data_IF_093395294662
#
_entry.id   IF_093395294662
#
_cell.length_a   1.000
_cell.length_b   1.000
_cell.length_c   1.000
_cell.angle_alpha   90.00
_cell.angle_beta   90.00
_cell.angle_gamma   90.00
#
_symmetry.space_group_name_H-M   'P 1'
#
loop_
_entity.id
_entity.type
_entity.pdbx_description
1 polymer ?
#
# COMPACT_ATOMS: atom_id res chain seq x y z
N UNK A 1 -19.58 28.50 28.34
CA UNK A 1 -18.22 28.63 28.91
C UNK A 1 -17.89 27.64 29.19
N UNK A 2 -17.86 26.01 29.59
CA UNK A 2 -17.55 24.77 29.16
C UNK A 2 -17.46 24.62 28.01
N UNK A 3 -18.66 24.30 27.17
CA UNK A 3 -18.77 23.51 25.74
C UNK A 3 -17.47 24.22 24.82
N UNK A 4 -17.33 25.97 24.75
CA UNK A 4 -16.21 26.20 24.08
C UNK A 4 -14.38 25.69 24.44
N UNK A 5 -14.42 25.02 25.29
CA UNK A 5 -13.11 24.59 25.99
C UNK A 5 -12.56 23.54 25.89
N UNK A 6 -14.19 22.92 25.95
CA UNK A 6 -14.11 21.48 25.31
C UNK A 6 -13.88 21.00 23.93
N UNK A 7 -14.88 21.79 23.05
CA UNK A 7 -14.60 21.85 21.53
C UNK A 7 -13.02 21.97 21.70
N UNK A 8 -12.40 23.33 22.02
CA UNK A 8 -11.22 23.58 21.40
C UNK A 8 -10.12 22.36 22.23
N UNK A 9 -10.43 21.72 23.05
CA UNK A 9 -9.37 20.64 23.90
C UNK A 9 -9.55 19.31 22.83
N UNK A 10 -10.97 19.07 21.76
CA UNK A 10 -11.17 17.97 21.35
C UNK A 10 -10.27 18.26 20.25
N UNK A 11 -10.34 19.76 19.07
CA UNK A 11 -9.33 20.20 17.96
C UNK A 11 -7.98 19.59 18.52
N UNK A 12 -7.74 20.50 19.57
CA UNK A 12 -5.99 19.84 19.69
C UNK A 12 -5.62 18.45 19.76
N UNK A 13 -6.64 17.46 20.52
CA UNK A 13 -6.05 16.12 20.57
C UNK A 13 -6.63 15.91 19.48
N UNK A 14 -7.23 15.93 18.03
CA UNK A 14 -7.32 15.33 16.98
C UNK A 14 -5.96 15.87 16.11
N UNK A 15 -5.60 16.94 16.31
CA UNK A 15 -4.43 17.14 15.53
C UNK A 15 -3.07 16.40 15.70
N UNK A 16 -2.86 15.37 16.32
CA UNK A 16 -1.69 14.69 16.28
C UNK A 16 -2.00 13.23 16.30
N UNK A 17 -1.87 13.12 14.92
CA UNK A 17 -1.86 11.58 13.90
C UNK A 17 -0.81 11.49 13.60
N UNK A 18 0.28 10.81 13.65
CA UNK A 18 1.72 10.48 13.07
C UNK A 18 1.50 10.40 11.68
N UNK A 19 1.98 11.35 10.96
CA UNK A 19 2.25 10.61 9.48
C UNK A 19 2.56 9.81 9.22
N UNK A 20 2.12 8.53 8.28
CA UNK A 20 2.31 7.55 7.90
C UNK A 20 4.17 7.64 7.70
N UNK A 21 4.08 6.18 7.86
CA UNK A 21 5.83 5.87 7.60
C UNK A 21 5.88 6.51 5.95
N UNK A 22 7.39 6.56 5.98
CA UNK A 22 7.84 6.43 4.49
C UNK A 22 7.50 5.68 3.36
N UNK A 23 8.11 4.33 3.65
CA UNK A 23 7.44 2.58 3.22
C UNK A 23 6.12 2.82 2.76
N UNK A 24 4.75 3.47 3.80
CA UNK A 24 3.22 3.38 3.52
C UNK A 24 2.70 4.34 2.41
N UNK A 25 4.00 5.72 2.50
CA UNK A 25 3.47 6.75 1.78
C UNK A 25 3.86 6.08 -0.16
N UNK A 26 4.98 5.80 0.31
CA UNK A 26 5.54 5.12 -1.13
C UNK A 26 4.90 4.04 -1.75
N UNK A 27 4.15 2.96 -0.94
CA UNK A 27 3.50 2.17 -1.51
C UNK A 27 2.00 2.61 -2.26
N UNK A 28 1.12 4.09 -1.72
CA UNK A 28 0.65 4.81 -2.39
C UNK A 28 0.93 5.24 -3.73
N UNK A 29 2.24 5.41 -3.83
CA UNK A 29 2.49 5.75 -4.92
C UNK A 29 2.22 5.39 -6.46
N UNK A 30 2.92 3.43 -6.08
CA UNK A 30 2.56 2.92 -6.74
C UNK A 30 1.06 2.75 -7.65
N UNK A 31 1.11 2.11 -8.86
CA UNK A 31 0.29 1.66 -9.34
C UNK A 31 -0.61 0.59 -8.62
N UNK A 32 -1.77 1.23 -9.19
CA UNK A 32 -3.11 0.15 -8.46
C UNK A 32 -3.67 -1.09 -9.99
N UNK A 33 -3.77 -2.30 -9.27
CA UNK A 33 -4.19 -2.99 -9.77
C UNK A 33 -5.46 -3.17 -9.55
N UNK A 34 -7.01 -3.14 -10.58
CA UNK A 34 -8.29 -3.33 -9.96
C UNK A 34 -8.27 -4.75 -9.59
N UNK A 35 -9.13 -5.13 -8.01
CA UNK A 35 -9.16 -5.98 -7.49
C UNK A 35 -8.15 -6.52 -6.68
N UNK A 36 -7.04 -6.08 -6.93
CA UNK A 36 -5.72 -6.34 -5.86
C UNK A 36 -4.94 -4.97 -5.14
N UNK A 37 -4.65 -5.52 -3.82
CA UNK A 37 -4.10 -4.70 -3.01
C UNK A 37 -2.13 -4.96 -2.91
N UNK A 38 -1.63 -4.28 -2.86
CA UNK A 38 -0.05 -4.70 -2.76
C UNK A 38 0.01 -5.32 -1.41
N UNK A 39 0.43 -6.46 -1.28
CA UNK A 39 0.47 -7.13 -0.18
C UNK A 39 2.34 -7.23 0.26
N UNK A 40 3.05 -7.05 -0.66
CA UNK A 40 4.49 -6.78 -0.22
C UNK A 40 5.54 -6.59 -1.29
N UNK A 41 6.31 -5.92 -1.29
CA UNK A 41 7.22 -5.20 -2.24
C UNK A 41 8.86 -5.99 -1.74
N UNK A 42 9.80 -6.48 -3.09
CA UNK A 42 10.89 -6.81 -2.83
C UNK A 42 11.52 -6.53 -3.77
N UNK A 43 13.26 -6.70 -3.55
CA UNK A 43 14.42 -5.77 -4.62
C UNK A 43 14.94 -7.15 -4.63
N UNK A 44 15.08 -7.69 -5.97
CA UNK A 44 15.80 -8.86 -6.40
C UNK A 44 16.44 -8.42 -7.57
N UNK A 45 18.18 -8.47 -7.84
CA UNK A 45 18.83 -8.48 -8.88
C UNK A 45 18.78 -7.26 -9.53
N UNK A 46 18.48 -6.05 -8.59
CA UNK A 46 18.36 -4.36 -9.18
C UNK A 46 17.13 -4.21 -9.93
N UNK A 47 16.15 -5.22 -9.20
CA UNK A 47 14.87 -5.17 -9.82
C UNK A 47 13.69 -5.32 -8.52
N UNK A 48 12.86 -4.12 -8.80
CA UNK A 48 12.08 -4.58 -7.68
C UNK A 48 10.34 -5.15 -8.39
N UNK A 49 10.39 -6.02 -7.07
CA UNK A 49 8.75 -6.43 -7.66
C UNK A 49 8.03 -6.48 -6.78
N UNK A 50 6.73 -6.64 -7.03
CA UNK A 50 5.59 -6.77 -6.16
C UNK A 50 4.80 -7.57 -6.14
N UNK A 51 4.42 -8.02 -4.99
CA UNK A 51 3.44 -8.99 -4.51
C UNK A 51 1.87 -8.52 -4.52
N UNK A 52 0.92 -9.14 -5.40
CA UNK A 52 -0.50 -8.01 -5.24
C UNK A 52 -1.24 -9.31 -5.04
N UNK A 53 -1.84 -9.47 -4.04
CA UNK A 53 -3.64 -10.37 -3.65
C UNK A 53 -4.92 -9.48 -3.33
N UNK A 54 -5.61 -10.82 -4.39
CA UNK A 54 -6.86 -10.44 -3.88
C UNK A 54 -7.68 -10.78 -3.38
N UNK A 55 -9.19 -10.65 -2.91
CA UNK A 55 -10.01 -11.26 -2.00
C UNK A 55 -10.12 -12.48 -1.64
N UNK A 56 -10.09 -13.01 -2.87
CA UNK A 56 -10.07 -14.78 -3.08
C UNK A 56 -8.71 -15.12 -2.37
N UNK A 57 -8.10 -14.37 -2.41
CA UNK A 57 -6.39 -15.37 -1.63
C UNK A 57 -5.18 -15.51 -2.94
N UNK A 58 -5.90 -14.85 -4.14
CA UNK A 58 -4.83 -15.39 -5.14
C UNK A 58 -3.93 -14.23 -5.09
N UNK A 59 -2.33 -14.41 -5.60
CA UNK A 59 -1.39 -13.45 -6.12
C UNK A 59 -1.05 -13.68 -7.07
N UNK A 60 -0.81 -12.05 -7.77
CA UNK A 60 0.38 -12.09 -8.53
C UNK A 60 1.12 -11.47 -8.00
N UNK A 61 2.29 -11.52 -8.64
CA UNK A 61 3.68 -11.02 -9.41
C UNK A 61 3.69 -10.48 -9.85
N UNK A 62 4.18 -8.93 -10.02
CA UNK A 62 4.62 -8.10 -11.00
C UNK A 62 5.74 -7.29 -10.75
N UNK A 63 6.57 -7.19 -11.94
CA UNK A 63 8.08 -6.35 -12.06
C UNK A 63 7.45 -4.58 -12.43
N UNK A 64 7.98 -4.19 -11.55
CA UNK A 64 7.78 -2.72 -11.62
C UNK A 64 9.03 -2.31 -12.66
N UNK A 65 8.82 -1.52 -13.68
CA UNK A 65 9.06 -0.90 -14.92
C UNK A 65 9.09 0.80 -14.89
N UNK A 66 10.63 1.02 -14.38
CA UNK A 66 11.11 2.54 -13.77
C UNK A 66 10.59 3.13 -15.89
N UNK A 67 11.02 3.29 -16.91
CA UNK A 67 10.46 3.60 -17.55
C UNK A 67 9.11 3.92 -18.09
N UNK A 68 8.31 3.20 -17.89
CA UNK A 68 7.17 3.29 -17.91
C UNK A 68 6.24 3.56 -17.01
N UNK A 69 6.94 3.55 -16.01
CA UNK A 69 6.45 3.26 -14.29
C UNK A 69 5.10 3.09 -14.38
N UNK A 70 5.03 1.43 -14.39
CA UNK A 70 4.30 0.77 -14.41
C UNK A 70 4.13 -0.84 -14.25
N UNK A 71 3.38 -1.61 -13.99
CA UNK A 71 3.80 -3.17 -14.10
C UNK A 71 3.98 -3.54 -14.63
N UNK A 72 4.74 -4.39 -15.38
CA UNK A 72 5.53 -5.65 -16.39
C UNK A 72 4.52 -7.08 -16.15
N UNK A 73 4.84 -8.06 -16.56
CA UNK A 73 4.13 -9.38 -16.63
C UNK A 73 4.69 -9.96 -15.54
N UNK A 74 4.22 -10.79 -15.04
CA UNK A 74 4.69 -11.70 -13.62
C UNK A 74 3.72 -12.63 -13.56
N UNK A 75 3.97 -13.16 -12.56
CA UNK A 75 3.28 -14.82 -12.49
C UNK A 75 1.76 -14.79 -11.42
N UNK A 76 0.95 -15.28 -12.38
CA UNK A 76 -0.37 -15.37 -11.21
C UNK A 76 -0.41 -16.94 -10.51
N UNK A 77 -0.65 -17.44 -9.40
CA UNK A 77 -0.87 -18.01 -8.50
C UNK A 77 -2.24 -18.47 -7.74
N UNK A 78 -2.98 -18.88 -8.33
CA UNK A 78 -4.34 -19.62 -6.74
C UNK A 78 -3.87 -19.95 -5.69
N UNK A 79 -4.21 -19.27 -4.70
CA UNK A 79 -4.39 -18.92 -3.25
C UNK A 79 -2.69 -19.26 -2.93
N UNK A 80 -1.44 -18.48 -3.27
CA UNK A 80 -0.62 -17.73 -3.29
C UNK A 80 -0.55 -17.08 -1.78
N UNK A 81 -1.71 -16.34 -1.71
CA UNK A 81 -1.81 -15.05 -0.44
C UNK A 81 -2.69 -15.92 1.09
N UNK A 82 -3.47 -17.29 0.58
CA UNK A 82 -3.88 -17.80 1.41
C UNK A 82 -2.96 -18.39 2.62
N UNK A 83 -2.27 -17.70 3.90
CA UNK A 83 -1.56 -18.43 4.72
C UNK A 83 -2.23 -19.99 5.97
#
# INVERSE_FOLDING_TARGET
MMIRNLILVFFILASCAPNPPRWVQSLETLPKIEGFIVAGVYSMKDNIYAQHCDNAGNKLWMKYSEESKTWKSGKYETGGCVE
#
